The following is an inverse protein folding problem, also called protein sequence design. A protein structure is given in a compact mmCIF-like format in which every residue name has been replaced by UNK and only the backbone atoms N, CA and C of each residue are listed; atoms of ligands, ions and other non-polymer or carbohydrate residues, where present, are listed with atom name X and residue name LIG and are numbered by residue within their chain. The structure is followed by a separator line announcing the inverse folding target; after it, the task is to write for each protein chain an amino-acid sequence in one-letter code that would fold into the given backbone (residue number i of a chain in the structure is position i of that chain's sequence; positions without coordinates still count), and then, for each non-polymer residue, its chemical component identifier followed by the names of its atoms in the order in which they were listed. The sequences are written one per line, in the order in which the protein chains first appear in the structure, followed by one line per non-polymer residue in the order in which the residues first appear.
data_IF_261693025473
#
_entry.id   IF_261693025473
#
_cell.length_a   1.000
_cell.length_b   1.000
_cell.length_c   1.000
_cell.angle_alpha   90.00
_cell.angle_beta   90.00
_cell.angle_gamma   90.00
#
_symmetry.space_group_name_H-M   'P 1'
#
loop_
_entity.id
_entity.type
_entity.pdbx_description
1 polymer ?
#
# COMPACT_ATOMS: atom_id res chain seq x y z
N UNK A 1 61.18 5.97 -47.13
CA UNK A 1 60.45 4.93 -46.68
C UNK A 1 59.48 5.46 -46.03
N UNK A 2 58.14 4.91 -45.94
CA UNK A 2 57.29 5.61 -45.39
C UNK A 2 56.60 4.59 -44.90
N UNK A 3 56.91 4.15 -43.63
CA UNK A 3 56.24 2.51 -43.14
C UNK A 3 54.33 2.71 -42.19
N UNK A 4 53.46 2.44 -43.28
CA UNK A 4 52.41 2.74 -42.50
C UNK A 4 52.13 1.79 -41.51
N UNK A 5 51.54 2.28 -40.33
CA UNK A 5 51.12 1.77 -39.26
C UNK A 5 49.55 1.18 -39.38
N UNK A 6 49.07 0.05 -39.79
CA UNK A 6 47.81 -0.91 -39.84
C UNK A 6 47.38 -0.61 -38.22
N UNK A 7 46.13 0.24 -37.84
CA UNK A 7 45.40 0.10 -36.63
C UNK A 7 44.14 -0.90 -36.82
N UNK A 8 44.55 -2.28 -36.36
CA UNK A 8 43.57 -2.83 -36.19
C UNK A 8 42.59 -2.42 -35.32
N UNK A 9 41.19 -2.11 -35.72
CA UNK A 9 39.72 -1.99 -34.82
C UNK A 9 39.26 -3.21 -34.72
N UNK A 10 39.86 -3.55 -33.66
CA UNK A 10 38.55 -5.46 -33.08
C UNK A 10 37.43 -4.58 -32.70
N UNK A 11 36.81 -5.24 -33.61
CA UNK A 11 34.94 -5.95 -33.06
C UNK A 11 34.55 -6.23 -32.41
N UNK A 12 34.53 -5.58 -30.72
CA UNK A 12 34.45 -6.49 -29.81
C UNK A 12 32.47 -6.67 -30.44
N UNK A 13 31.93 -8.09 -30.81
CA UNK A 13 30.80 -8.31 -30.95
C UNK A 13 30.49 -8.80 -29.39
N UNK A 14 29.68 -8.46 -29.26
CA UNK A 14 28.65 -8.61 -27.97
C UNK A 14 27.75 -9.48 -28.12
N UNK A 15 28.15 -10.79 -27.97
CA UNK A 15 27.12 -11.71 -27.75
C UNK A 15 26.11 -11.65 -27.02
N UNK A 16 24.86 -11.26 -27.34
CA UNK A 16 23.30 -10.92 -26.55
C UNK A 16 22.81 -12.18 -26.28
N UNK A 17 23.03 -12.98 -25.39
CA UNK A 17 22.31 -14.08 -25.32
C UNK A 17 20.71 -14.19 -25.18
N UNK A 18 20.01 -13.95 -25.86
CA UNK A 18 18.21 -14.18 -25.37
C UNK A 18 17.96 -14.54 -24.30
N UNK A 19 17.58 -13.72 -23.31
CA UNK A 19 17.42 -13.76 -22.18
C UNK A 19 15.98 -14.75 -22.23
N UNK A 20 15.82 -15.94 -21.71
CA UNK A 20 14.26 -17.07 -22.15
C UNK A 20 13.39 -15.95 -21.15
N UNK A 21 12.59 -15.58 -22.24
CA UNK A 21 11.41 -14.92 -22.48
C UNK A 21 10.29 -15.75 -21.04
N UNK A 22 10.67 -15.83 -19.85
CA UNK A 22 9.71 -16.29 -18.83
C UNK A 22 8.74 -15.20 -18.32
N UNK A 23 7.73 -15.47 -18.74
CA UNK A 23 6.74 -14.51 -18.44
C UNK A 23 6.58 -13.49 -17.03
N UNK A 24 7.29 -12.84 -16.89
CA UNK A 24 7.11 -11.75 -15.47
C UNK A 24 6.71 -10.55 -16.30
N UNK A 25 5.05 -10.61 -16.08
CA UNK A 25 4.63 -9.45 -16.02
C UNK A 25 5.04 -8.17 -14.89
N UNK A 26 6.42 -7.98 -15.43
CA UNK A 26 7.14 -6.51 -14.85
C UNK A 26 6.26 -5.89 -15.15
N UNK A 27 5.67 -5.23 -14.22
CA UNK A 27 4.52 -4.06 -14.06
C UNK A 27 5.80 -3.04 -14.26
N UNK A 28 5.39 -2.30 -15.46
CA UNK A 28 6.12 -1.06 -16.08
C UNK A 28 5.17 0.12 -14.69
N UNK A 29 6.06 0.23 -13.70
CA UNK A 29 6.08 1.67 -12.67
C UNK A 29 7.25 2.53 -13.63
N UNK A 30 6.99 3.78 -14.17
CA UNK A 30 7.76 4.64 -14.59
C UNK A 30 9.02 4.84 -13.33
N UNK A 31 9.87 4.26 -13.18
CA UNK A 31 11.19 3.91 -12.40
C UNK A 31 11.45 5.30 -11.61
N UNK A 32 11.70 6.46 -12.29
CA UNK A 32 12.06 7.97 -12.08
C UNK A 32 11.10 8.38 -11.04
N UNK A 33 9.50 7.79 -11.12
CA UNK A 33 8.60 8.61 -10.29
C UNK A 33 8.54 7.51 -9.72
N UNK A 34 8.30 6.35 -9.20
CA UNK A 34 8.33 5.33 -8.22
C UNK A 34 9.46 5.13 -7.09
N UNK A 35 10.75 5.23 -7.83
CA UNK A 35 12.17 6.13 -6.56
C UNK A 35 12.03 7.26 -6.02
N UNK A 36 11.59 8.43 -6.99
CA UNK A 36 11.25 9.81 -6.09
C UNK A 36 10.66 9.68 -5.31
N UNK A 37 9.69 8.78 -5.06
CA UNK A 37 8.41 9.15 -4.01
C UNK A 37 9.11 7.94 -3.10
N UNK A 38 9.31 6.94 -3.26
CA UNK A 38 9.79 6.24 -2.67
C UNK A 38 10.99 6.52 -1.46
N UNK A 39 12.01 7.65 -1.76
CA UNK A 39 12.81 8.12 -1.49
C UNK A 39 12.46 9.32 -0.30
N UNK A 40 10.98 9.89 -1.03
CA UNK A 40 10.66 11.04 -0.36
C UNK A 40 9.94 10.00 0.62
N UNK A 41 9.25 9.37 0.74
CA UNK A 41 9.02 8.59 1.91
C UNK A 41 9.21 7.69 3.15
N UNK A 42 10.47 6.91 2.45
CA UNK A 42 11.64 6.63 3.41
C UNK A 42 12.06 7.67 4.29
N UNK A 43 12.56 9.05 3.72
CA UNK A 43 12.69 9.63 4.16
C UNK A 43 11.78 10.72 5.34
N UNK A 44 10.58 10.33 5.24
CA UNK A 44 9.33 10.88 6.30
C UNK A 44 10.05 10.42 7.81
N UNK A 45 10.68 11.58 8.18
CA UNK A 45 10.63 11.26 9.72
C UNK A 45 9.35 12.02 10.68
N UNK A 46 8.78 11.12 11.00
CA UNK A 46 7.29 11.65 11.22
C UNK A 46 7.69 12.26 12.45
N UNK A 47 7.45 13.99 12.62
CA UNK A 47 7.70 14.57 13.73
C UNK A 47 7.14 13.93 14.79
N UNK A 48 7.82 14.12 15.90
CA UNK A 48 7.42 13.48 17.58
C UNK A 48 6.62 14.35 17.78
N UNK A 49 6.15 15.63 17.77
CA UNK A 49 5.23 16.44 17.90
C UNK A 49 4.31 16.71 16.60
N UNK A 50 2.49 16.24 17.36
CA UNK A 50 2.19 16.67 16.63
C UNK A 50 1.71 17.73 17.06
N UNK A 51 1.41 19.07 16.50
CA UNK A 51 0.96 20.11 17.14
C UNK A 51 -0.10 20.01 17.95
N UNK A 52 -0.24 20.48 18.83
CA UNK A 52 -1.92 20.33 19.65
C UNK A 52 -3.07 20.91 19.28
N UNK A 53 -2.76 21.66 17.64
CA UNK A 53 -4.24 22.32 16.72
C UNK A 53 -4.59 21.09 16.18
N UNK A 54 -3.28 20.21 15.46
CA UNK A 54 -4.19 18.91 14.95
C UNK A 54 -4.41 17.57 15.83
N UNK A 55 -4.51 17.34 16.78
CA UNK A 55 -4.82 16.84 17.57
C UNK A 55 -6.32 17.03 18.49
N UNK A 56 -6.64 18.62 18.07
CA UNK A 56 -8.01 19.00 18.59
C UNK A 56 -8.93 18.31 17.26
N UNK A 57 -8.63 18.67 16.30
CA UNK A 57 -9.82 18.38 15.41
C UNK A 57 -9.69 16.83 15.11
N UNK A 58 -9.20 15.76 15.62
CA UNK A 58 -8.84 14.31 15.18
C UNK A 58 -10.08 13.44 16.15
N UNK A 59 -10.78 12.59 15.96
CA UNK A 59 -11.53 12.06 16.27
C UNK A 59 -10.77 10.60 17.01
N UNK A 60 -10.94 10.38 17.92
CA UNK A 60 -9.97 9.53 18.75
C UNK A 60 -10.51 8.19 18.61
N UNK A 61 -11.32 8.34 18.38
CA UNK A 61 -12.25 6.83 17.89
C UNK A 61 -11.73 6.24 16.12
N UNK A 62 -11.96 7.93 15.05
CA UNK A 62 -11.35 7.23 14.00
C UNK A 62 -9.71 7.03 14.26
N UNK A 63 -8.40 7.23 15.00
CA UNK A 63 -7.59 7.16 15.09
C UNK A 63 -7.17 6.13 15.15
N UNK A 64 -8.30 5.17 16.43
CA UNK A 64 -8.05 4.01 16.86
C UNK A 64 -8.36 2.95 15.69
N UNK A 65 -9.13 3.30 15.24
CA UNK A 65 -9.69 2.17 14.13
C UNK A 65 -8.57 2.24 13.32
N UNK A 66 -7.92 3.39 12.75
CA UNK A 66 -6.74 3.68 11.54
C UNK A 66 -5.50 2.78 12.38
N UNK A 67 -5.30 3.02 13.29
CA UNK A 67 -4.26 2.70 14.12
C UNK A 67 -4.27 0.75 14.30
N UNK A 68 -5.15 0.24 14.59
CA UNK A 68 -5.57 -1.06 14.36
C UNK A 68 -5.64 -2.02 13.11
N UNK A 69 -6.15 -1.24 12.16
CA UNK A 69 -5.92 -1.73 10.80
C UNK A 69 -4.60 -1.73 10.54
N UNK A 70 -3.77 -0.89 10.66
CA UNK A 70 -2.19 -0.62 9.57
C UNK A 70 -1.79 -1.76 10.94
N UNK A 71 -1.95 -2.12 12.18
CA UNK A 71 -1.27 -2.86 13.07
C UNK A 71 -1.35 -4.17 12.72
N UNK A 72 -2.43 -4.29 12.26
CA UNK A 72 -3.51 -6.01 12.12
C UNK A 72 -3.06 -6.18 10.84
N UNK A 73 -2.57 -5.41 9.45
CA UNK A 73 -2.31 -5.60 8.57
C UNK A 73 -0.90 -5.45 7.77
N UNK A 74 -0.38 -4.58 8.42
CA UNK A 74 1.22 -4.45 8.20
C UNK A 74 2.02 -3.99 9.37
N UNK A 75 1.84 -4.56 10.55
CA UNK A 75 2.95 -4.04 11.60
C UNK A 75 4.72 -4.30 10.97
N UNK A 76 4.47 -5.45 10.24
CA UNK A 76 6.05 -5.64 10.18
C UNK A 76 6.56 -4.95 8.19
N UNK A 77 5.72 -4.16 7.96
CA UNK A 77 5.96 -3.61 7.10
C UNK A 77 6.92 -2.38 7.21
N UNK A 78 7.26 -1.78 6.12
CA UNK A 78 8.13 0.01 6.24
C UNK A 78 7.28 1.08 6.42
N UNK A 79 7.85 2.19 7.15
CA UNK A 79 6.19 2.77 7.17
C UNK A 79 5.98 3.14 5.64
N UNK A 80 6.48 3.31 4.43
CA UNK A 80 5.60 3.14 3.20
C UNK A 80 4.42 2.02 2.98
N UNK A 81 4.85 0.79 3.75
CA UNK A 81 3.46 -0.28 3.84
C UNK A 81 2.66 0.14 4.65
N UNK A 82 2.82 0.64 5.59
CA UNK A 82 2.01 1.23 6.61
C UNK A 82 1.40 2.31 6.40
N UNK A 83 1.81 3.28 5.37
CA UNK A 83 1.16 4.21 4.52
C UNK A 83 0.43 3.82 3.83
N UNK A 84 0.74 3.06 2.94
CA UNK A 84 -0.20 2.53 2.03
C UNK A 84 -1.43 1.68 2.40
N UNK A 85 -1.05 1.41 3.67
CA UNK A 85 -2.94 0.08 3.81
C UNK A 85 -3.93 1.12 4.64
N UNK A 86 -3.18 2.53 5.31
CA UNK A 86 -3.58 3.88 5.66
C UNK A 86 -4.28 4.51 4.28
N UNK A 87 -3.74 4.70 3.05
CA UNK A 87 -4.50 5.91 2.04
C UNK A 87 -5.36 4.84 1.57
N UNK A 88 -4.93 3.18 1.43
CA UNK A 88 -6.44 2.22 0.73
C UNK A 88 -7.46 2.36 1.86
N UNK A 89 -7.30 2.80 3.28
CA UNK A 89 -8.54 2.99 4.19
C UNK A 89 -9.21 4.07 3.70
N UNK A 90 -8.39 5.32 3.61
CA UNK A 90 -8.86 6.49 3.09
C UNK A 90 -9.45 6.77 1.48
N UNK A 91 -8.74 5.99 0.70
CA UNK A 91 -9.56 5.99 -0.49
C UNK A 91 -10.99 5.29 -0.48
N UNK A 92 -11.03 3.95 -0.20
CA UNK A 92 -12.49 3.41 0.54
C UNK A 92 -13.35 4.58 1.40
N UNK A 93 -13.16 5.47 2.14
CA UNK A 93 -13.52 6.43 2.48
C UNK A 93 -13.89 7.58 1.58
N UNK A 94 -13.06 7.92 0.83
CA UNK A 94 -13.59 8.68 -0.05
C UNK A 94 -14.38 8.48 -1.58
N UNK A 95 -14.33 6.79 -1.75
CA UNK A 95 -15.45 6.41 -2.59
C UNK A 95 -16.99 5.70 -2.13
N UNK A 96 -18.10 6.78 -2.90
CA UNK A 96 -18.79 6.11 -3.43
C UNK A 96 -19.43 4.76 -2.93
N UNK A 97 -18.65 3.65 -3.32
CA UNK A 97 -18.90 2.46 -3.03
C UNK A 97 -18.27 1.90 -1.89
N UNK A 98 -18.51 2.66 -1.39
CA UNK A 98 -17.77 2.21 0.70
C UNK A 98 -18.35 3.52 2.01
N UNK A 99 -17.96 2.77 2.36
CA UNK A 99 -18.49 3.51 4.02
C UNK A 99 -18.19 5.06 4.39
N UNK A 100 -18.24 5.74 4.65
CA UNK A 100 -17.67 7.62 4.61
C UNK A 100 -16.89 7.60 5.79
N UNK A 101 -16.91 6.69 6.69
CA UNK A 101 -15.71 7.02 7.96
C UNK A 101 -14.89 5.74 8.09
N UNK A 102 -13.75 5.88 8.89
CA UNK A 102 -12.73 4.80 8.64
C UNK A 102 -13.25 3.28 9.62
N UNK A 103 -13.58 3.92 11.08
CA UNK A 103 -14.03 2.63 11.24
C UNK A 103 -15.22 1.86 10.66
N UNK A 104 -16.17 2.41 9.55
CA UNK A 104 -16.97 1.97 9.08
C UNK A 104 -16.39 0.87 8.10
N UNK A 105 -15.56 1.89 7.05
CA UNK A 105 -14.64 1.05 6.28
C UNK A 105 -13.91 -0.44 6.83
N UNK A 106 -12.89 -0.02 7.88
CA UNK A 106 -12.18 -1.14 8.78
C UNK A 106 -13.19 -2.46 9.04
N UNK A 107 -14.04 -1.83 9.67
CA UNK A 107 -15.06 -3.12 10.20
C UNK A 107 -15.99 -3.22 9.36
N UNK A 108 -15.69 -3.45 8.19
CA UNK A 108 -17.12 -3.44 6.81
C UNK A 108 -17.17 -5.17 6.83
N UNK A 109 -18.36 -5.74 6.71
CA UNK A 109 -18.21 -6.88 6.39
C UNK A 109 -19.69 -7.54 6.87
N UNK A 110 -19.91 -8.74 6.40
CA UNK A 110 -21.24 -9.62 7.17
C UNK A 110 -21.64 -10.13 8.80
N UNK A 111 -22.47 -9.45 9.25
CA UNK A 111 -22.74 -9.44 10.32
C UNK A 111 -24.14 -10.64 10.76
N UNK A 112 -23.77 -11.30 11.86
CA UNK A 112 -25.03 -11.97 12.35
C UNK A 112 -25.98 -10.90 13.11
N UNK A 113 -27.33 -11.65 13.16
CA UNK A 113 -28.71 -10.70 13.95
C UNK A 113 -27.94 -10.72 15.37
N UNK A 114 -26.93 -10.93 15.74
CA UNK A 114 -26.57 -10.54 17.28
C UNK A 114 -25.41 -9.29 17.18
N UNK A 115 -25.35 -8.64 16.39
CA UNK A 115 -24.10 -7.79 15.82
C UNK A 115 -22.42 -8.31 15.58
N UNK A 116 -22.55 -9.64 15.77
CA UNK A 116 -21.00 -9.90 15.97
C UNK A 116 -20.67 -10.37 14.18
N UNK A 117 -19.28 -9.90 13.79
CA UNK A 117 -19.04 -10.45 12.58
C UNK A 117 -19.05 -11.90 12.15
N UNK A 118 -19.18 -12.02 10.84
CA UNK A 118 -19.63 -13.48 10.22
C UNK A 118 -17.83 -13.84 10.05
N UNK A 119 -17.33 -14.86 10.60
CA UNK A 119 -16.37 -15.32 10.47
C UNK A 119 -15.86 -15.33 8.91
N UNK A 120 -14.41 -14.80 9.01
CA UNK A 120 -14.12 -14.98 6.97
C UNK A 120 -14.59 -14.01 6.14
N UNK A 121 -15.80 -12.87 6.83
CA UNK A 121 -17.11 -12.58 5.29
C UNK A 121 -16.45 -10.53 5.49
N UNK A 122 -15.45 -10.36 6.63
CA UNK A 122 -14.99 -9.10 6.56
C UNK A 122 -13.97 -8.66 5.15
N UNK A 123 -13.98 -7.10 5.42
CA UNK A 123 -13.07 -6.48 4.02
C UNK A 123 -11.61 -6.46 4.77
N UNK A 124 -11.09 -6.38 6.01
CA UNK A 124 -9.84 -6.65 6.67
C UNK A 124 -10.42 -7.70 7.37
N UNK A 125 -9.78 -9.23 6.96
CA UNK A 125 -9.96 -10.36 7.45
C UNK A 125 -9.45 -10.42 9.08
N UNK A 126 -8.84 -9.79 9.60
CA UNK A 126 -8.24 -9.77 11.22
C UNK A 126 -9.40 -9.46 12.14
N UNK A 127 -10.50 -8.44 11.50
CA UNK A 127 -11.51 -8.09 12.06
C UNK A 127 -12.77 -9.42 12.59
N UNK A 128 -12.49 -10.30 12.00
CA UNK A 128 -13.19 -11.74 12.05
C UNK A 128 -12.77 -13.02 11.68
N UNK A 129 -11.40 -12.93 11.71
CA UNK A 129 -10.78 -14.34 11.88
C UNK A 129 -11.10 -15.15 13.25
N UNK A 130 -11.65 -14.96 13.50
CA UNK A 130 -11.85 -15.59 15.41
C UNK A 130 -10.53 -15.31 16.17
N UNK A 131 -9.41 -14.29 16.13
CA UNK A 131 -8.46 -13.83 16.99
C UNK A 131 -9.11 -12.86 17.55
N UNK A 132 -8.04 -12.87 18.81
CA UNK A 132 -8.02 -11.21 19.64
C UNK A 132 -7.49 -10.16 19.26
N UNK A 133 -8.68 -9.33 18.75
CA UNK A 133 -8.35 -7.91 18.25
C UNK A 133 -7.67 -6.85 18.81
N UNK A 134 -7.10 -7.21 19.96
CA UNK A 134 -6.19 -5.92 20.48
C UNK A 134 -4.92 -5.90 20.40
N UNK A 135 -4.23 -5.05 19.81
CA UNK A 135 -3.03 -4.86 19.52
C UNK A 135 -1.87 -4.57 20.99
N UNK A 136 -0.61 -5.88 20.79
CA UNK A 136 0.24 -5.53 21.60
C UNK A 136 0.55 -4.87 21.48
N UNK A 137 1.01 -3.84 23.08
CA UNK A 137 1.70 -2.71 23.55
C UNK A 137 3.29 -2.82 23.02
N UNK A 138 3.77 -1.78 22.24
CA UNK A 138 5.37 -1.55 21.92
C UNK A 138 5.62 -1.09 20.75
N UNK A 139 6.35 -1.36 20.20
CA UNK A 139 7.66 -0.52 18.81
C UNK A 139 6.17 -0.49 17.78
N UNK A 140 5.26 -1.87 17.25
CA UNK A 140 5.11 -1.62 16.27
C UNK A 140 3.56 -0.91 16.57
N UNK A 141 3.09 -1.30 17.71
CA UNK A 141 1.98 -0.26 18.22
C UNK A 141 2.01 1.00 17.91
N UNK A 142 3.52 1.66 18.41
CA UNK A 142 3.39 2.99 18.24
C UNK A 142 3.40 3.75 17.26
N UNK A 143 4.21 2.53 16.16
CA UNK A 143 4.74 3.48 15.00
C UNK A 143 3.39 2.84 14.02
N UNK A 144 1.91 2.21 14.44
CA UNK A 144 1.58 2.12 13.48
C UNK A 144 0.17 3.18 14.17
N UNK A 145 0.75 3.92 15.25
CA UNK A 145 -0.60 4.84 15.66
C UNK A 145 0.05 6.27 14.92
N UNK A 146 1.48 6.15 15.14
CA UNK A 146 2.66 7.48 14.44
C UNK A 146 1.87 7.39 13.25
N UNK A 147 2.04 6.63 12.14
CA UNK A 147 1.44 6.42 10.60
C UNK A 147 -0.45 6.96 10.51
N UNK A 148 -1.01 6.58 11.62
CA UNK A 148 -2.17 6.43 11.41
C UNK A 148 -2.85 8.31 11.64
N UNK A 149 -1.64 8.91 12.72
CA UNK A 149 -1.82 10.18 12.39
C UNK A 149 -1.57 10.99 11.77
N UNK A 150 -0.23 10.76 10.87
CA UNK A 150 0.12 11.49 9.66
C UNK A 150 -1.34 11.06 8.67
N UNK A 151 -1.20 9.95 8.83
CA UNK A 151 -2.27 10.14 7.43
C UNK A 151 -3.65 10.50 7.48
N UNK A 152 -4.15 10.55 8.70
CA UNK A 152 -5.37 11.46 8.81
C UNK A 152 -5.37 13.27 8.72
N UNK A 153 -4.06 13.63 9.62
CA UNK A 153 -3.88 14.85 9.43
C UNK A 153 -2.87 15.64 8.59
N UNK A 154 -2.64 14.86 7.34
CA UNK A 154 -2.24 15.22 6.21
C UNK A 154 -3.14 14.78 5.16
N UNK A 155 -4.03 15.60 4.99
CA UNK A 155 -4.99 16.06 4.17
C UNK A 155 -4.30 16.09 2.25
N UNK A 156 -3.03 16.80 2.38
CA UNK A 156 -2.89 17.17 1.05
C UNK A 156 -1.39 15.94 0.92
N UNK A 157 -1.20 14.66 1.66
CA UNK A 157 -0.34 13.79 1.32
C UNK A 157 -0.81 13.00 -0.14
N UNK A 158 0.33 13.20 -1.02
CA UNK A 158 0.65 12.15 -1.99
C UNK A 158 0.25 10.82 -2.00
N UNK A 159 -1.04 10.40 -2.31
CA UNK A 159 -1.70 8.68 -2.82
C UNK A 159 -0.53 8.15 -3.26
N UNK A 160 -0.05 7.10 -2.69
CA UNK A 160 1.46 6.23 -3.15
C UNK A 160 0.85 4.91 -3.74
N UNK A 161 -0.22 4.49 -3.82
CA UNK A 161 -1.03 3.40 -3.97
C UNK A 161 -1.84 3.87 -5.37
N UNK A 162 -1.82 5.24 -6.11
CA UNK A 162 -2.39 6.04 -6.84
C UNK A 162 -3.40 5.05 -6.96
N UNK A 163 -4.77 5.73 -5.66
CA UNK A 163 -6.29 5.18 -5.62
C UNK A 163 -6.96 4.26 -5.53
N UNK A 164 -5.64 3.04 -4.98
CA UNK A 164 -5.90 1.94 -4.66
C UNK A 164 -6.77 1.71 -3.91
N UNK A 165 -8.02 0.84 -3.90
CA UNK A 165 -8.66 0.39 -3.07
C UNK A 165 -8.90 -0.81 -2.10
N UNK A 166 -7.89 -1.83 -2.97
CA UNK A 166 -7.23 -3.30 -2.86
C UNK A 166 -6.38 -3.80 -2.63
N UNK A 167 -5.85 -4.56 -2.30
CA UNK A 167 -4.44 -5.23 -1.88
C UNK A 167 -4.41 -6.52 -1.51
N UNK A 168 -3.82 -7.52 -1.99
CA UNK A 168 -3.33 -8.78 -1.25
C UNK A 168 -1.74 -8.81 -1.14
N UNK A 169 -1.04 -9.80 -0.33
CA UNK A 169 -0.24 -10.06 -0.20
C UNK A 169 0.71 -10.74 -1.49
N UNK A 170 1.88 -10.48 -1.77
CA UNK A 170 2.59 -11.08 -3.06
C UNK A 170 2.90 -12.53 -2.63
N UNK A 171 2.91 -12.98 -1.43
CA UNK A 171 3.28 -14.56 -1.02
C UNK A 171 1.71 -15.90 -0.93
N UNK A 172 1.33 -14.89 -1.47
CA UNK A 172 -0.03 -15.81 -1.45
C UNK A 172 -0.44 -15.52 -3.30
N UNK A 173 -1.25 -16.79 -3.83
CA UNK A 173 -1.81 -17.11 -5.26
C UNK A 173 -2.54 -15.65 -5.54
N UNK A 174 -2.78 -15.49 -7.04
CA UNK A 174 -3.52 -14.01 -6.95
C UNK A 174 -4.91 -14.45 -6.79
N UNK A 175 -5.70 -13.36 -5.86
CA UNK A 175 -6.89 -13.57 -6.30
C UNK A 175 -7.44 -13.83 -7.65
N UNK A 176 -9.22 -14.05 -7.34
CA UNK A 176 -9.78 -14.21 -8.57
C UNK A 176 -10.25 -12.44 -8.85
N UNK A 177 -10.48 -11.92 -7.39
CA UNK A 177 -11.43 -10.73 -8.26
C UNK A 177 -9.62 -10.19 -8.22
N UNK A 178 -8.76 -10.39 -7.99
CA UNK A 178 -7.33 -9.25 -8.47
C UNK A 178 -7.42 -9.03 -10.54
N UNK A 179 -8.07 -10.38 -10.88
CA UNK A 179 -7.48 -10.91 -12.40
C UNK A 179 -8.85 -9.25 -13.41
N UNK A 180 -9.49 -9.05 -12.29
CA UNK A 180 -10.20 -8.23 -12.55
C UNK A 180 -10.25 -6.53 -12.31
N UNK A 181 -9.08 -5.93 -12.13
CA UNK A 181 -8.66 -4.89 -11.67
C UNK A 181 -7.43 -4.72 -12.06
N UNK A 182 -7.26 -3.28 -12.11
CA UNK A 182 -6.38 -2.25 -12.49
C UNK A 182 -4.88 -2.48 -11.42
N UNK A 183 -3.88 -3.28 -11.87
CA UNK A 183 -2.62 -3.01 -10.66
C UNK A 183 -1.87 -1.81 -10.63
N UNK A 184 -1.86 -1.44 -9.74
CA UNK A 184 -1.66 0.02 -9.13
C UNK A 184 0.00 -0.18 -8.73
N UNK A 185 0.33 -0.60 -8.13
CA UNK A 185 1.61 -0.76 -7.04
C UNK A 185 2.08 -1.31 -6.90
N UNK A 186 3.46 -2.00 -5.97
CA UNK A 186 3.79 -2.59 -4.70
C UNK A 186 4.50 -2.17 -4.54
N UNK A 187 4.21 -2.41 -3.39
CA UNK A 187 5.27 -1.77 -1.66
C UNK A 187 5.22 -3.11 -0.74
N UNK A 188 6.41 -2.98 -0.41
CA UNK A 188 7.07 -3.94 0.81
C UNK A 188 6.54 -5.54 0.03
N UNK A 189 5.63 -6.03 0.47
CA UNK A 189 5.07 -7.42 0.45
C UNK A 189 3.30 -7.24 0.02
N UNK A 190 2.87 -6.20 -0.34
CA UNK A 190 1.58 -5.61 -0.89
C UNK A 190 1.37 -5.23 -2.12
N UNK A 191 0.49 -6.03 -3.11
CA UNK A 191 0.31 -5.58 -4.98
C UNK A 191 -1.11 -4.81 -4.18
N UNK A 192 -1.45 -3.81 -4.93
CA UNK A 192 -2.37 -2.62 -4.83
C UNK A 192 -3.04 -2.82 -6.23
N UNK A 193 -4.34 -2.56 -6.11
CA UNK A 193 -5.04 -2.40 -6.95
C UNK A 193 -6.44 -1.46 -7.16
N UNK A 194 -6.72 -0.59 -8.10
CA UNK A 194 -7.84 0.23 -8.42
C UNK A 194 -8.44 -0.83 -8.91
N UNK A 195 -10.17 -0.19 -8.75
CA UNK A 195 -11.31 -0.42 -9.89
C UNK A 195 -10.52 -0.52 -10.84
N UNK A 196 -11.18 -1.20 -12.23
CA UNK A 196 -11.14 -0.67 -13.46
C UNK A 196 -11.36 0.66 -13.75
N UNK A 197 -10.55 1.42 -14.90
CA UNK A 197 -11.14 2.81 -14.87
C UNK A 197 -11.99 2.12 -16.54
N UNK A 198 -13.13 2.39 -16.13
CA UNK A 198 -14.20 2.18 -17.41
C UNK A 198 -13.45 3.54 -18.68
N UNK A 199 -12.41 2.93 -19.31
CA UNK A 199 -12.98 4.07 -20.76
C UNK A 199 -14.10 3.67 -21.14
N UNK A 200 -14.38 4.76 -21.35
CA UNK A 200 -15.57 5.10 -22.09
C UNK A 200 -14.97 5.94 -23.40
N UNK A 201 -14.68 5.06 -24.61
CA UNK A 201 -14.45 5.97 -25.62
C UNK A 201 -15.53 6.30 -26.21
#
# INVERSE_FOLDING_TARGET
MIRFLTLLVGTFLLWISPLNSGNTNKIWVPTEYAEAHYKQISELRFPHKITFEASVLMDPQELECMSKNIYFEAAMESTAGKLAVAQVTLNRVKSQYYPNTVCTVVYQGKHHQNGFPVRDRCQFSWYCDGKHDEPSKGKMWKESKDVATYALTNTKMLDITDGATHYHADYIPEPRWATRRDRTMQIDTHIFYNKHKNYTF
#
